data_IF_388707773874
#
_entry.id   IF_388707773874
#
_cell.length_a   1.000
_cell.length_b   1.000
_cell.length_c   1.000
_cell.angle_alpha   90.00
_cell.angle_beta   90.00
_cell.angle_gamma   90.00
#
_symmetry.space_group_name_H-M   'P 1'
#
loop_
_entity.id
_entity.type
_entity.pdbx_description
1 polymer ?
#
# COMPACT_ATOMS: atom_id res chain seq x y z
N UNK A 1 -21.31 23.68 24.59
CA UNK A 1 -20.74 24.04 23.32
C UNK A 1 -19.52 22.70 23.88
N UNK A 2 -19.64 21.30 23.50
CA UNK A 2 -18.18 20.85 22.97
C UNK A 2 -18.38 20.06 21.87
N UNK A 3 -17.71 20.72 20.62
CA UNK A 3 -17.64 19.66 19.31
C UNK A 3 -17.19 18.28 19.60
N UNK A 4 -17.96 17.23 19.86
CA UNK A 4 -17.65 15.95 19.45
C UNK A 4 -16.13 16.30 18.10
N UNK A 5 -14.98 15.92 18.35
CA UNK A 5 -14.31 15.99 17.64
C UNK A 5 -14.29 14.68 16.22
N UNK A 6 -14.92 15.52 15.35
CA UNK A 6 -15.82 14.63 14.16
C UNK A 6 -15.14 13.08 13.83
N UNK A 7 -15.10 11.79 14.45
CA UNK A 7 -15.33 10.69 14.18
C UNK A 7 -14.47 10.53 12.89
N UNK A 8 -14.79 11.01 11.76
CA UNK A 8 -14.49 10.98 10.16
C UNK A 8 -12.76 11.61 10.38
N UNK A 9 -12.66 12.83 10.80
CA UNK A 9 -11.23 13.80 10.80
C UNK A 9 -10.22 12.59 11.51
N UNK A 10 -10.83 12.25 12.81
CA UNK A 10 -9.72 11.02 13.30
C UNK A 10 -9.35 9.47 12.74
N UNK A 11 -10.48 9.16 11.91
CA UNK A 11 -10.42 8.17 11.01
C UNK A 11 -9.42 8.46 9.86
N UNK A 12 -9.40 9.31 9.17
CA UNK A 12 -8.58 9.77 7.88
C UNK A 12 -6.98 9.97 8.61
N UNK A 13 -7.03 10.90 9.79
CA UNK A 13 -6.02 11.03 10.11
C UNK A 13 -4.51 9.93 11.04
N UNK A 14 -5.69 8.50 10.96
CA UNK A 14 -4.99 7.20 11.70
C UNK A 14 -4.58 6.42 10.00
N UNK A 15 -5.69 6.84 9.02
CA UNK A 15 -5.81 6.01 7.68
C UNK A 15 -4.79 6.65 7.25
N UNK A 16 -4.12 7.96 7.27
CA UNK A 16 -3.24 8.33 6.25
C UNK A 16 -2.10 8.03 7.16
N UNK A 17 -1.50 8.53 8.75
CA UNK A 17 -0.17 7.76 9.45
C UNK A 17 -0.18 6.77 8.87
N UNK A 18 -0.91 5.23 9.04
CA UNK A 18 -1.15 4.13 9.01
C UNK A 18 -0.48 3.71 7.11
N UNK A 19 -0.76 4.70 6.47
CA UNK A 19 -0.30 4.23 4.94
C UNK A 19 0.78 4.94 4.89
N UNK A 20 1.34 6.22 5.37
CA UNK A 20 2.79 6.86 5.07
C UNK A 20 3.78 5.32 6.27
N UNK A 21 3.44 5.27 7.03
CA UNK A 21 4.12 4.00 7.81
C UNK A 21 4.16 2.72 6.61
N UNK A 22 3.40 2.42 6.06
CA UNK A 22 3.41 1.94 5.42
C UNK A 22 4.16 1.59 4.38
N UNK A 23 4.05 2.83 3.42
CA UNK A 23 4.96 3.23 2.01
C UNK A 23 6.27 3.06 2.87
N UNK A 24 6.73 3.95 4.06
CA UNK A 24 7.99 3.89 4.83
C UNK A 24 8.67 2.61 4.71
N UNK A 25 7.82 0.98 5.24
CA UNK A 25 8.23 0.29 5.42
C UNK A 25 8.56 -0.62 4.28
N UNK A 26 7.73 0.02 3.29
CA UNK A 26 7.28 -0.77 1.62
C UNK A 26 8.97 -0.33 1.16
N UNK A 27 9.13 0.99 1.14
CA UNK A 27 10.61 1.89 1.06
C UNK A 27 11.69 0.63 1.32
N UNK A 28 11.75 0.67 2.71
CA UNK A 28 12.86 0.05 3.07
C UNK A 28 12.79 -1.69 2.68
N UNK A 29 11.86 -2.20 2.59
CA UNK A 29 11.88 -3.44 2.09
C UNK A 29 12.40 -3.37 1.20
N UNK A 30 11.82 -2.50 -0.19
CA UNK A 30 12.41 -1.98 -1.06
C UNK A 30 14.47 -2.42 -1.42
N UNK A 31 14.28 -0.93 -0.82
CA UNK A 31 15.87 -0.55 -0.83
C UNK A 31 17.05 -2.02 0.10
N UNK A 32 16.19 -2.86 0.87
CA UNK A 32 17.12 -3.88 1.45
C UNK A 32 17.09 -5.29 0.45
N UNK A 33 15.94 -5.67 0.05
CA UNK A 33 15.66 -6.70 -0.91
C UNK A 33 16.19 -6.21 -2.53
N UNK A 34 16.78 -5.01 -3.16
CA UNK A 34 17.41 -4.84 -4.05
C UNK A 34 19.29 -5.07 -3.66
N UNK A 35 19.25 -3.81 -2.30
CA UNK A 35 20.96 -4.17 -1.76
C UNK A 35 21.67 -5.68 -1.64
N UNK A 36 20.11 -6.28 -1.04
CA UNK A 36 20.73 -7.85 -1.28
C UNK A 36 20.98 -8.90 -2.41
N UNK A 37 19.95 -8.26 -3.30
CA UNK A 37 19.75 -9.13 -4.46
C UNK A 37 21.35 -8.47 -5.51
N UNK A 38 21.61 -7.02 -5.08
CA UNK A 38 22.18 -6.38 -6.56
C UNK A 38 23.67 -6.10 -6.27
N UNK A 39 23.45 -6.03 -4.71
CA UNK A 39 25.03 -5.33 -3.97
C UNK A 39 24.72 -3.89 -3.80
N UNK A 40 24.05 -2.91 -4.86
CA UNK A 40 23.95 -1.54 -4.84
C UNK A 40 22.63 -1.15 -4.59
N UNK A 41 22.38 0.51 -4.29
CA UNK A 41 21.00 0.75 -4.63
C UNK A 41 20.10 0.50 -5.45
N UNK A 42 19.09 0.72 -5.42
CA UNK A 42 17.73 0.55 -6.73
C UNK A 42 17.95 1.52 -7.80
N UNK A 43 18.07 1.02 -9.04
CA UNK A 43 18.56 2.56 -9.82
C UNK A 43 17.00 3.18 -10.14
N UNK A 44 17.51 4.61 -10.02
CA UNK A 44 16.03 5.44 -10.09
C UNK A 44 15.89 5.46 -11.64
N UNK A 45 14.75 5.50 -12.50
CA UNK A 45 14.06 5.46 -13.58
C UNK A 45 14.49 7.06 -14.11
N UNK A 46 14.88 7.81 -13.28
CA UNK A 46 15.59 9.21 -13.85
C UNK A 46 16.84 9.34 -13.58
N UNK A 47 17.73 8.46 -13.57
CA UNK A 47 19.03 8.26 -13.55
C UNK A 47 19.74 8.05 -14.95
N UNK A 48 20.18 9.01 -15.60
CA UNK A 48 19.99 9.46 -16.93
C UNK A 48 21.87 8.69 -17.11
N UNK A 49 22.52 7.37 -16.36
CA UNK A 49 23.97 7.15 -16.41
C UNK A 49 23.67 5.69 -16.98
N UNK A 50 23.85 4.74 -16.16
CA UNK A 50 23.94 3.51 -16.05
C UNK A 50 23.40 2.37 -15.95
N UNK A 51 21.77 2.24 -16.03
CA UNK A 51 21.04 1.24 -15.31
C UNK A 51 20.33 0.53 -16.55
N UNK A 52 21.20 -1.04 -16.62
CA UNK A 52 20.99 -1.63 -18.10
C UNK A 52 19.70 -1.98 -18.10
N UNK A 53 19.58 -2.47 -19.38
CA UNK A 53 17.95 -2.58 -19.53
C UNK A 53 17.72 -3.95 -18.78
N UNK A 54 17.97 -4.89 -18.10
CA UNK A 54 18.15 -6.02 -17.45
C UNK A 54 17.32 -5.82 -16.16
N UNK A 55 18.03 -4.52 -15.60
CA UNK A 55 18.04 -3.71 -14.36
C UNK A 55 16.39 -3.64 -14.43
N UNK A 56 16.01 -2.46 -15.31
CA UNK A 56 15.17 -1.91 -15.85
C UNK A 56 13.47 -3.07 -15.55
N UNK A 57 14.40 -4.05 -16.26
CA UNK A 57 12.83 -5.13 -16.39
C UNK A 57 12.82 -5.71 -15.13
N UNK A 58 13.70 -6.30 -14.54
CA UNK A 58 13.88 -6.46 -12.89
C UNK A 58 12.90 -5.65 -12.37
N UNK A 59 13.14 -4.75 -12.25
CA UNK A 59 12.07 -3.47 -11.44
C UNK A 59 10.59 -3.10 -11.71
N UNK A 60 10.87 -3.09 -13.31
CA UNK A 60 9.31 -3.24 -13.88
C UNK A 60 8.85 -4.63 -13.55
N UNK A 61 9.43 -5.75 -13.23
CA UNK A 61 8.49 -7.08 -12.84
C UNK A 61 8.24 -7.16 -11.68
N UNK A 62 9.13 -6.58 -10.53
CA UNK A 62 9.03 -6.59 -9.46
C UNK A 62 8.24 -5.82 -8.99
N UNK A 63 7.74 -4.78 -9.55
CA UNK A 63 6.57 -3.01 -9.16
C UNK A 63 5.51 -3.94 -9.65
N UNK A 64 5.57 -4.72 -10.79
CA UNK A 64 4.10 -5.63 -11.39
C UNK A 64 3.83 -6.02 -10.39
N UNK A 65 4.85 -6.98 -10.03
CA UNK A 65 4.03 -8.05 -8.62
C UNK A 65 3.62 -7.93 -7.49
N UNK A 66 3.95 -6.40 -6.71
CA UNK A 66 3.70 -5.78 -6.11
C UNK A 66 2.44 -5.11 -6.41
N UNK A 67 1.98 -4.53 -7.54
CA UNK A 67 0.53 -4.24 -7.67
C UNK A 67 -0.34 -5.14 -7.76
N UNK A 68 -0.02 -6.31 -8.14
CA UNK A 68 -1.22 -7.83 -8.69
C UNK A 68 -1.31 -8.00 -7.13
N UNK A 69 -0.24 -8.17 -6.06
CA UNK A 69 -0.27 -8.73 -4.80
C UNK A 69 -1.97 -7.99 -4.44
N UNK A 70 -0.78 -6.48 -4.14
CA UNK A 70 -1.79 -5.37 -3.30
C UNK A 70 -3.21 -5.51 -3.67
N UNK A 71 -3.37 -5.68 -5.24
CA UNK A 71 -4.81 -5.67 -5.86
C UNK A 71 -5.94 -7.13 -5.09
N UNK A 72 -5.12 -8.11 -4.96
CA UNK A 72 -5.41 -9.14 -4.90
C UNK A 72 -6.25 -9.03 -3.17
N UNK A 73 -5.13 -8.36 -2.37
CA UNK A 73 -4.88 -8.07 -0.83
C UNK A 73 -6.56 -6.88 -0.81
N UNK A 74 -6.95 -5.90 -1.72
CA UNK A 74 -7.81 -4.60 -1.64
C UNK A 74 -8.95 -5.85 -2.13
N UNK A 75 -9.11 -6.66 -2.98
CA UNK A 75 -10.46 -7.52 -3.69
C UNK A 75 -10.75 -8.16 -2.38
N UNK A 76 -9.77 -9.04 -2.18
CA UNK A 76 -10.30 -10.30 -1.16
C UNK A 76 -10.30 -9.86 0.12
N UNK A 77 -9.52 -8.71 0.22
CA UNK A 77 -9.69 -8.04 2.21
C UNK A 77 -11.09 -7.52 1.99
N UNK A 78 -11.30 -6.65 1.15
CA UNK A 78 -12.96 -6.02 0.79
C UNK A 78 -14.11 -7.01 1.12
N UNK A 79 -13.88 -8.20 0.36
CA UNK A 79 -14.45 -9.14 0.19
C UNK A 79 -15.07 -10.09 1.57
N UNK A 80 -13.50 -10.42 2.20
CA UNK A 80 -13.65 -11.08 3.97
C UNK A 80 -14.58 -10.07 5.07
N UNK A 81 -13.68 -8.32 4.65
CA UNK A 81 -14.41 -7.77 5.74
C UNK A 81 -16.09 -7.34 5.27
N UNK A 82 -16.75 -7.16 3.92
CA UNK A 82 -17.74 -7.18 3.97
C UNK A 82 -18.73 -8.22 3.91
N UNK A 83 -17.90 -9.68 3.65
CA UNK A 83 -19.18 -10.75 4.50
C UNK A 83 -19.30 -10.77 6.19
N UNK A 84 -18.12 -10.05 6.77
CA UNK A 84 -18.27 -10.10 8.17
C UNK A 84 -19.29 -9.15 8.35
N UNK A 85 -19.35 -8.10 8.19
CA UNK A 85 -20.34 -6.57 8.34
C UNK A 85 -21.69 -7.07 7.53
N UNK A 86 -21.83 -7.66 7.02
CA UNK A 86 -23.38 -8.34 6.59
C UNK A 86 -24.28 -9.33 7.11
N UNK A 87 -22.72 -10.11 8.33
CA UNK A 87 -23.44 -10.97 9.30
C UNK A 87 -24.09 -10.31 10.94
N UNK A 88 -24.13 -8.81 10.63
CA UNK A 88 -24.79 -8.10 11.67
C UNK A 88 -26.33 -7.44 10.74
N UNK A 89 -27.26 -7.79 11.44
CA UNK A 89 -28.32 -7.15 10.45
C UNK A 89 -29.02 -6.21 11.24
N UNK A 90 -28.63 -5.18 11.93
CA UNK A 90 -28.61 -4.10 12.49
C UNK A 90 -27.82 -2.90 12.14
N UNK A 91 -27.26 -2.57 11.44
CA UNK A 91 -26.35 -2.08 10.86
C UNK A 91 -26.83 -0.46 10.21
N UNK A 92 -27.26 0.46 10.53
CA UNK A 92 -28.12 1.25 9.63
C UNK A 92 -27.42 1.42 7.94
N UNK A 93 -28.17 1.91 7.14
CA UNK A 93 -27.68 1.86 5.95
C UNK A 93 -26.75 3.33 5.67
N UNK A 94 -25.34 3.23 5.82
CA UNK A 94 -24.66 4.20 5.42
C UNK A 94 -24.28 4.83 3.58
N UNK A 95 -25.11 4.02 3.16
CA UNK A 95 -25.20 4.33 1.49
C UNK A 95 -26.24 5.05 1.04
N UNK A 96 -27.09 6.00 1.85
CA UNK A 96 -27.26 6.98 1.33
C UNK A 96 -27.03 8.16 1.45
#
# INVERSE_FOLDING_TARGET
>A
MVDKPSTPLLAKAVGLATAAAAAWIASQAVTQGWKATRGHKPPKAEDPGDAGLAEIVAAAALTGALVAVARVFATRGTARFAERTKRDPDLPDLTA
#
